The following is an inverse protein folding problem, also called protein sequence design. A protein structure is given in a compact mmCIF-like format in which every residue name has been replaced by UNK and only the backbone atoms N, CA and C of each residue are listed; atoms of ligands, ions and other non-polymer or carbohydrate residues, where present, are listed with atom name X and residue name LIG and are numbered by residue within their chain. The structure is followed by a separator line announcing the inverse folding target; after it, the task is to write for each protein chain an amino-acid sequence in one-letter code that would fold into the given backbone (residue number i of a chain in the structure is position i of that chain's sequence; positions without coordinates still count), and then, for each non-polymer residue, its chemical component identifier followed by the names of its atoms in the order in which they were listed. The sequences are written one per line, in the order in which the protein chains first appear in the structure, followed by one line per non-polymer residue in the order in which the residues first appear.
data_IF_523967038009
#
_entry.id   IF_523967038009
#
_cell.length_a   1.000
_cell.length_b   1.000
_cell.length_c   1.000
_cell.angle_alpha   90.00
_cell.angle_beta   90.00
_cell.angle_gamma   90.00
#
_symmetry.space_group_name_H-M   'P 1'
#
loop_
_entity.id
_entity.type
_entity.pdbx_description
1 polymer ?
#
# COMPACT_ATOMS: atom_id res chain seq x y z
N UNK A 1 -34.48 0.59 -16.72
CA UNK A 1 -33.33 -0.87 -16.41
C UNK A 1 -32.77 -0.80 -14.94
N UNK A 2 -32.67 -1.30 -14.04
CA UNK A 2 -32.60 -1.27 -12.96
C UNK A 2 -30.76 -1.08 -12.79
N UNK A 3 -30.31 0.05 -12.29
CA UNK A 3 -29.21 -0.13 -12.27
C UNK A 3 -28.12 -0.55 -11.17
N UNK A 4 -27.27 -1.05 -11.19
CA UNK A 4 -26.40 -2.20 -10.06
C UNK A 4 -26.16 -0.76 -9.06
N UNK A 5 -26.79 -1.01 -7.72
CA UNK A 5 -25.89 -0.24 -7.14
C UNK A 5 -24.60 -0.06 -6.66
N UNK A 6 -23.88 0.54 -6.57
CA UNK A 6 -22.39 0.70 -6.47
C UNK A 6 -21.98 -0.67 -5.06
N UNK A 7 -20.56 -1.54 -5.54
CA UNK A 7 -20.64 -2.29 -4.53
C UNK A 7 -18.96 -2.16 -3.83
N UNK A 8 -19.32 -2.18 -2.61
CA UNK A 8 -17.77 -2.06 -1.87
C UNK A 8 -16.96 -3.10 -1.43
N UNK A 9 -15.86 -3.30 -1.62
CA UNK A 9 -15.37 -4.55 -1.18
C UNK A 9 -14.06 -3.96 0.15
N UNK A 10 -14.27 -4.84 0.61
CA UNK A 10 -13.11 -4.96 1.66
C UNK A 10 -11.64 -5.09 1.38
N UNK A 11 -10.33 -4.77 1.94
CA UNK A 11 -9.27 -5.07 1.48
C UNK A 11 -8.87 -6.40 2.06
N UNK A 12 -8.45 -7.49 1.15
CA UNK A 12 -7.49 -9.15 2.46
C UNK A 12 -6.42 -8.40 2.77
N UNK A 13 -6.23 -7.97 4.03
CA UNK A 13 -5.09 -8.06 4.68
C UNK A 13 -3.68 -8.91 4.12
N UNK A 14 -4.19 -10.50 3.40
CA UNK A 14 -3.41 -11.42 3.23
C UNK A 14 -2.83 -11.21 1.76
N UNK A 15 -3.36 -11.06 0.94
CA UNK A 15 -3.77 -10.57 -0.69
C UNK A 15 -3.48 -9.58 -1.37
N UNK A 16 -3.48 -8.48 -0.30
CA UNK A 16 -3.31 -7.15 -0.77
C UNK A 16 -1.89 -6.86 -0.27
N UNK A 17 -0.99 -6.29 -0.88
CA UNK A 17 0.55 -5.84 -1.03
C UNK A 17 0.93 -4.76 -1.55
N UNK A 18 1.19 -3.76 -0.80
CA UNK A 18 1.96 -2.48 -1.20
C UNK A 18 3.26 -2.48 -1.36
N UNK A 19 3.81 -2.29 -2.33
CA UNK A 19 5.79 -2.33 -2.38
C UNK A 19 6.18 -0.72 -2.78
N UNK A 20 7.14 -0.32 -1.99
CA UNK A 20 8.03 0.77 -2.57
C UNK A 20 9.12 0.10 -3.65
N UNK A 21 10.14 1.37 -4.24
CA UNK A 21 11.30 0.50 -5.00
C UNK A 21 12.00 1.93 -5.18
N UNK A 22 13.47 2.19 -4.32
CA UNK A 22 14.08 2.60 -4.55
C UNK A 22 15.18 2.16 -5.78
N UNK A 23 16.24 3.18 -6.66
CA UNK A 23 16.92 2.96 -7.28
C UNK A 23 18.24 3.10 -6.20
N UNK A 24 19.08 2.55 -6.13
CA UNK A 24 20.18 2.11 -5.73
C UNK A 24 21.26 2.43 -6.15
N UNK A 25 22.57 3.08 -6.29
CA UNK A 25 23.50 4.10 -6.90
C UNK A 25 23.45 3.50 -8.62
N UNK A 26 22.02 3.62 -9.30
CA UNK A 26 21.91 3.25 -10.41
C UNK A 26 22.69 1.74 -10.99
N UNK A 27 22.74 0.89 -9.83
CA UNK A 27 23.55 -0.61 -9.96
C UNK A 27 21.92 -1.73 -9.86
N UNK A 28 21.14 -1.23 -8.94
CA UNK A 28 20.28 -2.01 -8.33
C UNK A 28 19.29 -1.20 -7.74
N UNK A 29 17.97 -2.15 -7.75
CA UNK A 29 16.79 -1.23 -7.45
C UNK A 29 16.56 -2.42 -5.66
N UNK A 30 16.37 -1.72 -4.63
CA UNK A 30 15.97 -2.05 -3.48
C UNK A 30 14.23 -1.80 -3.59
N UNK A 31 13.78 -3.34 -3.21
CA UNK A 31 12.62 -3.37 -3.12
C UNK A 31 11.91 -3.33 -1.37
N UNK A 32 10.88 -2.72 -0.91
CA UNK A 32 10.55 -3.38 0.23
C UNK A 32 8.79 -3.08 0.43
N UNK A 33 8.63 -3.71 1.16
CA UNK A 33 6.85 -3.53 1.37
C UNK A 33 6.55 -2.83 2.92
N UNK A 34 5.09 -2.62 2.86
CA UNK A 34 4.51 -2.48 3.74
C UNK A 34 3.43 -3.73 4.60
N UNK A 35 3.81 -4.35 5.73
CA UNK A 35 3.11 -5.34 6.01
C UNK A 35 1.30 -5.29 6.46
N UNK A 36 1.26 -4.30 6.83
CA UNK A 36 0.00 -3.73 7.70
C UNK A 36 -0.53 -2.51 6.89
N UNK A 37 -1.74 -2.67 6.21
CA UNK A 37 -2.47 -1.75 5.63
C UNK A 37 -4.05 -2.65 5.89
N UNK A 38 -5.05 -1.38 5.52
CA UNK A 38 -6.15 -1.42 5.45
C UNK A 38 -7.03 -0.77 4.53
N UNK A 39 -8.19 -1.06 4.57
CA UNK A 39 -8.79 0.18 3.20
C UNK A 39 -10.14 -0.92 2.57
N UNK A 40 -10.89 0.27 1.92
CA UNK A 40 -12.04 -0.62 1.12
C UNK A 40 -11.55 0.45 -0.40
N UNK A 41 -12.48 -0.74 -1.32
CA UNK A 41 -13.04 -0.14 -2.68
C UNK A 41 -14.22 -0.38 -3.35
N UNK A 42 -14.87 0.80 -3.85
CA UNK A 42 -16.24 0.78 -3.71
C UNK A 42 -16.18 1.27 -5.17
N UNK A 43 -16.97 0.37 -6.39
CA UNK A 43 -17.02 0.22 -7.74
C UNK A 43 -17.96 0.62 -7.96
N UNK A 44 -18.48 2.08 -8.77
CA UNK A 44 -19.80 1.91 -9.72
C UNK A 44 -19.70 1.57 -11.43
N UNK A 45 -20.00 -0.05 -11.54
CA UNK A 45 -19.49 -0.09 -12.93
C UNK A 45 -20.37 0.29 -14.30
N UNK A 46 -21.45 0.77 -13.90
CA UNK A 46 -22.49 1.49 -14.70
C UNK A 46 -22.08 2.92 -14.89
N UNK A 47 -22.04 3.52 -13.87
CA UNK A 47 -21.31 4.84 -14.00
C UNK A 47 -19.82 5.17 -14.65
N UNK A 48 -19.20 3.80 -14.13
CA UNK A 48 -17.44 3.40 -14.62
C UNK A 48 -16.58 4.09 -13.96
N UNK A 49 -17.13 4.57 -12.27
CA UNK A 49 -16.63 5.57 -11.15
C UNK A 49 -16.34 4.57 -9.90
N UNK A 50 -14.91 5.24 -9.51
CA UNK A 50 -15.01 4.28 -8.12
C UNK A 50 -14.35 4.83 -7.67
N UNK A 51 -13.71 4.52 -6.02
CA UNK A 51 -13.31 5.48 -5.08
C UNK A 51 -12.14 3.87 -4.30
N UNK A 52 -11.08 4.31 -3.85
CA UNK A 52 -10.34 3.38 -2.94
C UNK A 52 -9.75 4.68 -1.97
N UNK A 53 -9.91 4.12 -0.65
CA UNK A 53 -9.51 4.62 0.34
C UNK A 53 -8.87 3.29 1.33
N UNK A 54 -7.50 3.74 1.64
CA UNK A 54 -6.51 2.90 1.89
C UNK A 54 -5.63 3.33 2.87
N UNK A 55 -5.31 2.70 4.28
CA UNK A 55 -4.38 2.89 5.50
C UNK A 55 -3.22 2.13 5.51
N UNK A 56 -2.15 2.95 5.55
CA UNK A 56 -0.76 2.14 5.79
C UNK A 56 -0.43 2.58 6.96
N UNK A 57 0.27 1.31 7.66
CA UNK A 57 1.22 1.69 9.02
C UNK A 57 2.18 1.81 8.47
N UNK A 58 2.89 2.83 8.64
CA UNK A 58 4.15 3.04 8.20
C UNK A 58 5.20 2.47 9.11
N UNK A 59 4.86 1.92 10.59
CA UNK A 59 5.86 1.21 11.19
C UNK A 59 5.88 -0.45 10.72
N UNK A 60 5.24 -0.95 9.54
CA UNK A 60 5.49 -1.84 9.14
C UNK A 60 5.98 -2.02 8.05
N UNK A 61 7.26 -1.52 7.29
CA UNK A 61 7.91 -1.62 6.62
C UNK A 61 9.01 -2.56 6.96
N UNK A 62 9.02 -3.46 5.65
CA UNK A 62 9.98 -4.74 5.23
C UNK A 62 10.70 -4.63 4.25
N UNK A 63 12.01 -4.44 4.66
CA UNK A 63 12.99 -4.72 3.05
C UNK A 63 13.51 -6.20 3.27
N UNK A 64 13.40 -6.90 4.08
CA UNK A 64 14.09 -7.54 4.38
C UNK A 64 15.97 -7.37 5.27
N UNK A 65 15.78 -6.06 5.89
CA UNK A 65 17.27 -5.75 6.34
C UNK A 65 16.83 -5.18 7.77
N UNK A 66 16.66 -5.77 8.60
CA UNK A 66 16.64 -4.41 9.89
C UNK A 66 16.81 -3.03 9.94
N UNK A 67 18.29 -3.46 9.81
CA UNK A 67 19.16 -1.83 9.82
C UNK A 67 18.70 -0.55 8.86
N UNK A 68 18.35 -1.33 7.71
CA UNK A 68 17.39 -0.65 6.81
C UNK A 68 15.80 0.13 7.02
N UNK A 69 15.52 -0.66 7.34
CA UNK A 69 13.63 -0.58 7.67
C UNK A 69 14.02 0.29 9.19
N UNK A 70 15.06 0.25 9.92
CA UNK A 70 15.48 0.81 11.16
C UNK A 70 15.23 2.29 10.61
N UNK A 71 16.35 2.54 9.54
CA UNK A 71 16.80 4.07 8.64
C UNK A 71 15.69 4.85 8.22
N UNK A 72 14.39 3.95 7.61
CA UNK A 72 13.28 4.43 6.57
C UNK A 72 12.13 4.90 7.95
N UNK A 73 11.90 4.03 8.78
CA UNK A 73 11.16 4.66 9.68
C UNK A 73 11.34 5.78 10.62
N UNK A 74 13.24 6.14 10.81
CA UNK A 74 13.71 7.43 11.47
C UNK A 74 13.24 8.53 10.86
N UNK A 75 13.29 10.12 11.36
CA UNK A 75 13.18 11.03 11.27
C UNK A 75 13.90 11.78 9.82
N UNK A 76 14.83 10.99 9.07
CA UNK A 76 15.56 11.15 8.05
C UNK A 76 15.14 11.30 6.38
N UNK A 77 13.47 9.54 7.20
CA UNK A 77 12.29 9.53 5.56
C UNK A 77 11.11 9.59 6.26
N UNK A 78 10.83 8.30 6.77
CA UNK A 78 9.12 8.56 7.10
C UNK A 78 8.77 9.37 8.43
N UNK A 79 9.57 9.34 9.08
CA UNK A 79 9.07 10.10 10.56
C UNK A 79 8.31 8.88 11.11
N UNK A 80 7.95 7.44 10.90
CA UNK A 80 7.22 7.06 11.31
C UNK A 80 6.82 6.47 13.03
#
# INVERSE_FOLDING_TARGET
AAQAEPATYALDPTHTTVFFEAKHFGTSTNRARWDKKEGSITLDKAAKTGKAEVTIDMNSISSGVGPFDGHLKSKDFFAA
#
